data_IF_923342550517
#
_entry.id   IF_923342550517
#
_cell.length_a   1.000
_cell.length_b   1.000
_cell.length_c   1.000
_cell.angle_alpha   90.00
_cell.angle_beta   90.00
_cell.angle_gamma   90.00
#
_symmetry.space_group_name_H-M   'P 1'
#
loop_
_entity.id
_entity.type
_entity.pdbx_description
1 polymer ?
#
# COMPACT_ATOMS: atom_id res chain seq x y z
N UNK A 1 6.71 -7.03 -27.91
CA UNK A 1 6.21 -5.76 -27.13
C UNK A 1 7.42 -5.76 -26.02
N UNK A 2 7.89 -4.75 -25.72
CA UNK A 2 9.27 -4.27 -25.03
C UNK A 2 9.32 -2.95 -24.71
N UNK A 3 10.38 -2.57 -24.48
CA UNK A 3 10.95 -1.03 -24.29
C UNK A 3 10.22 0.18 -24.98
N UNK A 4 9.44 -0.40 -25.92
CA UNK A 4 8.76 1.00 -26.89
C UNK A 4 7.59 1.55 -26.25
N UNK A 5 6.99 1.49 -25.37
CA UNK A 5 6.20 2.07 -24.25
C UNK A 5 6.37 3.20 -23.32
N UNK A 6 7.32 1.94 -22.69
CA UNK A 6 8.39 2.98 -21.52
C UNK A 6 9.42 3.95 -21.90
N UNK A 7 9.67 4.02 -23.16
CA UNK A 7 10.81 4.90 -23.46
C UNK A 7 9.71 6.48 -24.70
N UNK A 8 8.72 5.63 -24.94
CA UNK A 8 7.47 7.01 -24.85
C UNK A 8 6.86 7.89 -23.90
N UNK A 9 7.05 7.09 -22.77
CA UNK A 9 6.54 7.47 -21.69
C UNK A 9 7.89 8.31 -20.64
N UNK A 10 8.56 8.35 -21.12
CA UNK A 10 9.78 9.23 -19.79
C UNK A 10 10.63 10.05 -20.41
N UNK A 11 10.51 11.21 -20.47
CA UNK A 11 11.74 12.23 -20.83
C UNK A 11 13.05 12.28 -20.09
N UNK A 12 13.92 11.20 -21.01
CA UNK A 12 15.09 10.95 -20.30
C UNK A 12 16.65 12.16 -20.23
N UNK A 13 16.00 12.97 -20.47
CA UNK A 13 16.62 14.71 -20.72
C UNK A 13 16.29 15.26 -19.12
N UNK A 14 15.35 14.81 -18.70
CA UNK A 14 14.63 15.43 -17.34
C UNK A 14 15.05 14.08 -16.05
N UNK A 15 15.10 12.79 -16.25
CA UNK A 15 14.92 11.77 -15.07
C UNK A 15 16.03 10.96 -15.49
N UNK A 16 16.79 11.10 -14.19
CA UNK A 16 17.69 10.06 -14.22
C UNK A 16 17.83 8.27 -14.27
N UNK A 17 16.49 8.02 -14.51
CA UNK A 17 15.85 6.50 -14.83
C UNK A 17 16.45 6.34 -16.39
N UNK A 18 16.87 5.05 -16.46
CA UNK A 18 17.54 4.52 -17.49
C UNK A 18 16.72 4.28 -18.91
N UNK A 19 17.25 4.47 -19.83
CA UNK A 19 16.53 4.38 -21.27
C UNK A 19 16.64 3.26 -21.81
N UNK A 20 17.23 1.83 -21.06
CA UNK A 20 17.27 0.65 -21.34
C UNK A 20 18.43 0.89 -22.47
N UNK A 21 19.78 0.41 -22.01
CA UNK A 21 20.91 0.84 -23.09
C UNK A 21 20.32 0.46 -24.51
N UNK A 22 21.31 0.96 -25.66
CA UNK A 22 20.94 0.33 -27.05
C UNK A 22 22.47 -0.68 -26.88
N UNK A 23 22.38 -1.94 -26.61
CA UNK A 23 23.61 -2.75 -26.05
C UNK A 23 24.16 -3.19 -27.32
N UNK A 24 25.69 -3.22 -26.85
CA UNK A 24 26.13 -3.59 -28.23
C UNK A 24 26.07 -5.13 -28.28
N UNK A 25 26.42 -5.54 -29.81
CA UNK A 25 26.47 -6.45 -30.00
C UNK A 25 26.94 -7.52 -29.47
N UNK A 26 27.52 -7.58 -29.20
CA UNK A 26 28.29 -8.67 -27.94
C UNK A 26 27.77 -8.29 -26.51
N UNK A 27 27.54 -7.03 -25.88
CA UNK A 27 26.43 -7.33 -25.01
C UNK A 27 25.11 -8.38 -24.95
N UNK A 28 24.48 -7.87 -26.23
CA UNK A 28 23.28 -8.35 -26.57
C UNK A 28 23.38 -10.31 -26.82
N UNK A 29 24.43 -10.54 -27.30
CA UNK A 29 24.92 -11.68 -27.05
C UNK A 29 24.95 -12.18 -25.82
N UNK A 30 25.67 -11.79 -25.01
CA UNK A 30 25.82 -12.10 -23.40
C UNK A 30 24.85 -11.86 -23.03
N UNK A 31 23.94 -11.22 -22.99
CA UNK A 31 22.41 -11.19 -22.74
C UNK A 31 21.27 -12.31 -22.78
N UNK A 32 21.43 -12.69 -24.02
CA UNK A 32 21.01 -13.93 -24.51
C UNK A 32 21.59 -15.28 -24.23
N UNK A 33 22.68 -15.01 -24.29
CA UNK A 33 23.04 -16.12 -23.22
C UNK A 33 22.80 -16.49 -22.01
N UNK A 34 22.73 -15.23 -21.01
CA UNK A 34 22.39 -15.56 -19.70
C UNK A 34 21.18 -15.37 -19.84
N UNK A 35 19.82 -15.24 -20.51
CA UNK A 35 18.58 -15.51 -20.54
C UNK A 35 18.60 -16.65 -20.77
N UNK A 36 19.56 -17.59 -21.61
CA UNK A 36 18.65 -18.83 -22.08
C UNK A 36 19.60 -19.72 -20.89
N UNK A 37 20.98 -18.88 -20.33
CA UNK A 37 21.15 -20.30 -18.77
C UNK A 37 19.91 -19.74 -17.90
N UNK A 38 19.39 -18.65 -17.37
CA UNK A 38 18.09 -18.59 -16.49
C UNK A 38 17.20 -19.43 -16.89
N UNK A 39 16.79 -19.19 -18.30
CA UNK A 39 15.85 -20.24 -18.48
C UNK A 39 15.95 -21.88 -18.75
N UNK A 40 17.19 -22.30 -19.00
CA UNK A 40 17.27 -23.53 -18.26
C UNK A 40 17.46 -23.97 -16.72
N UNK A 41 17.79 -22.71 -15.81
CA UNK A 41 17.36 -22.98 -14.87
C UNK A 41 15.97 -22.87 -13.46
N UNK A 42 15.29 -21.76 -14.95
CA UNK A 42 13.96 -21.88 -14.45
C UNK A 42 13.99 -20.49 -13.16
N UNK A 43 15.38 -19.89 -12.95
CA UNK A 43 15.96 -19.08 -12.34
C UNK A 43 16.17 -17.71 -12.90
N UNK A 44 15.59 -16.62 -12.49
CA UNK A 44 15.45 -15.30 -12.83
C UNK A 44 15.64 -14.26 -12.16
N UNK A 45 16.47 -13.07 -12.31
CA UNK A 45 16.22 -11.44 -11.09
C UNK A 45 15.30 -11.34 -11.01
N UNK A 46 15.02 -10.78 -9.53
CA UNK A 46 13.58 -10.45 -9.67
C UNK A 46 13.76 -8.59 -8.43
N UNK A 47 13.09 -7.40 -9.00
CA UNK A 47 12.92 -6.27 -8.05
C UNK A 47 11.94 -5.70 -7.24
N UNK A 48 12.01 -5.18 -6.28
CA UNK A 48 10.80 -4.53 -5.36
C UNK A 48 11.28 -3.43 -5.28
N UNK A 49 10.99 -2.02 -5.99
CA UNK A 49 10.90 -0.67 -5.48
C UNK A 49 9.94 -0.29 -5.24
N UNK A 50 9.82 0.15 -3.45
CA UNK A 50 9.39 1.47 -2.69
C UNK A 50 9.11 2.57 -3.42
N UNK A 51 8.13 2.94 -3.97
CA UNK A 51 8.11 4.20 -4.47
C UNK A 51 7.42 5.24 -4.01
N UNK A 52 7.47 6.63 -3.44
CA UNK A 52 6.72 7.68 -3.03
C UNK A 52 6.43 8.72 -3.96
N UNK A 53 5.21 8.33 -4.72
CA UNK A 53 4.95 9.23 -6.30
C UNK A 53 3.76 10.00 -5.11
N UNK A 54 3.11 10.58 -6.09
CA UNK A 54 1.73 10.82 -5.56
C UNK A 54 1.33 10.00 -4.45
N UNK A 55 1.06 9.21 -4.71
CA UNK A 55 0.93 7.91 -3.52
C UNK A 55 1.59 6.52 -3.38
N UNK A 56 1.96 6.73 -2.23
CA UNK A 56 3.01 5.01 -1.60
C UNK A 56 2.95 4.06 -2.37
N UNK A 57 3.18 3.41 -3.53
CA UNK A 57 3.35 1.88 -3.96
C UNK A 57 5.01 1.11 -3.81
N UNK A 58 4.31 0.00 -4.28
CA UNK A 58 5.57 -0.97 -5.14
C UNK A 58 5.46 -0.99 -5.98
N UNK A 59 6.78 -1.21 -6.64
CA UNK A 59 7.07 -1.83 -8.12
C UNK A 59 7.43 -3.21 -7.93
N UNK A 60 6.71 -3.99 -8.15
CA UNK A 60 7.24 -5.63 -8.46
C UNK A 60 7.49 -5.80 -9.69
N UNK A 61 8.83 -6.48 -9.74
CA UNK A 61 9.30 -6.75 -10.98
C UNK A 61 9.58 -7.95 -11.16
N UNK A 62 9.48 -8.81 -12.40
CA UNK A 62 10.04 -9.66 -12.53
C UNK A 62 10.87 -10.14 -13.64
N UNK A 63 12.43 -10.34 -14.12
CA UNK A 63 12.57 -10.61 -15.60
C UNK A 63 12.29 -11.93 -16.20
N UNK A 64 11.49 -11.43 -17.45
CA UNK A 64 10.98 -12.56 -18.47
C UNK A 64 11.16 -12.03 -19.55
N UNK A 65 11.86 -12.69 -20.59
CA UNK A 65 12.20 -12.28 -22.04
C UNK A 65 12.52 -10.81 -22.65
N UNK A 66 14.07 -11.07 -21.42
CA UNK A 66 14.79 -9.69 -21.53
C UNK A 66 14.41 -8.57 -21.05
N UNK A 67 13.09 -8.54 -20.08
CA UNK A 67 12.48 -7.06 -20.03
C UNK A 67 12.34 -7.55 -18.75
N UNK A 68 11.55 -6.25 -17.56
CA UNK A 68 10.95 -6.51 -16.28
C UNK A 68 9.57 -6.80 -16.29
N UNK A 69 9.14 -7.40 -16.49
CA UNK A 69 7.40 -7.50 -16.26
C UNK A 69 6.83 -6.73 -14.79
N UNK A 70 6.14 -5.93 -15.31
CA UNK A 70 6.02 -5.06 -13.73
C UNK A 70 4.67 -4.74 -13.41
N UNK A 71 4.31 -4.74 -12.20
CA UNK A 71 3.46 -4.67 -11.34
C UNK A 71 3.34 -3.36 -9.97
N UNK A 72 2.95 -2.44 -9.96
CA UNK A 72 2.35 -1.51 -9.09
C UNK A 72 1.46 -2.08 -8.25
N UNK A 73 1.75 -2.13 -6.77
CA UNK A 73 1.30 -2.64 -5.70
C UNK A 73 1.37 -1.51 -4.64
N UNK A 74 -0.47 -1.20 -4.41
CA UNK A 74 -0.12 0.00 -3.79
C UNK A 74 -0.01 -0.03 -2.40
N UNK A 75 -0.48 -1.37 -1.61
CA UNK A 75 -0.21 -1.61 -0.20
C UNK A 75 1.14 -2.55 -0.07
N UNK A 76 1.82 -2.55 -1.05
CA UNK A 76 3.14 -3.47 -0.60
C UNK A 76 2.54 -4.80 -0.95
N UNK A 77 3.43 -5.84 -0.88
CA UNK A 77 3.72 -7.10 -0.69
C UNK A 77 3.09 -7.61 0.81
N UNK A 78 2.46 -8.60 1.08
CA UNK A 78 2.44 -9.45 2.55
C UNK A 78 2.60 -10.94 3.10
N UNK A 79 3.20 -11.22 3.95
CA UNK A 79 3.58 -12.85 4.05
C UNK A 79 2.53 -13.55 4.43
N UNK A 80 1.12 -13.08 4.54
CA UNK A 80 0.23 -13.31 5.49
C UNK A 80 -0.42 -14.21 4.00
N UNK A 81 -0.65 -15.65 3.85
CA UNK A 81 -1.54 -16.37 2.46
C UNK A 81 -2.88 -15.90 2.55
N UNK A 82 -3.53 -15.27 3.42
CA UNK A 82 -4.84 -14.76 3.41
C UNK A 82 -5.54 -13.47 3.09
N UNK A 83 -4.12 -12.56 2.73
CA UNK A 83 -4.36 -11.41 2.43
C UNK A 83 -3.83 -11.11 0.71
N UNK A 84 -4.82 -10.74 0.44
CA UNK A 84 -4.67 -10.79 -1.08
C UNK A 84 -4.47 -9.57 -1.69
N UNK A 85 -3.39 -8.96 -1.96
CA UNK A 85 -2.74 -7.31 -2.57
C UNK A 85 -3.17 -7.41 -4.31
N UNK A 86 -3.49 -5.94 -4.35
CA UNK A 86 -3.88 -5.99 -5.21
C UNK A 86 -2.74 -5.43 -6.08
N UNK A 87 -2.75 -5.55 -7.74
CA UNK A 87 -1.04 -5.67 -8.29
C UNK A 87 -1.41 -5.10 -9.76
N UNK A 88 -1.26 -4.26 -10.11
CA UNK A 88 -2.00 -3.40 -11.23
C UNK A 88 -0.23 -3.23 -12.49
N UNK A 89 -0.82 -3.85 -13.74
CA UNK A 89 0.44 -4.31 -14.76
C UNK A 89 0.57 -2.88 -15.03
N UNK A 90 1.65 -2.90 -15.19
CA UNK A 90 2.19 -1.84 -15.85
C UNK A 90 3.56 -1.85 -16.58
N UNK A 91 3.64 -0.93 -17.34
CA UNK A 91 4.71 -0.85 -19.01
C UNK A 91 6.10 -1.93 -18.44
N UNK A 92 6.27 -2.44 -19.25
CA UNK A 92 7.69 -3.33 -19.17
C UNK A 92 8.99 -2.19 -18.93
N UNK A 93 9.35 -2.65 -17.77
CA UNK A 93 11.21 -1.76 -17.61
C UNK A 93 12.34 -2.20 -18.15
N UNK A 94 13.36 -1.90 -18.53
CA UNK A 94 14.98 -2.38 -19.04
C UNK A 94 15.11 -2.72 -18.02
N UNK A 95 16.15 -3.87 -17.94
CA UNK A 95 16.97 -4.95 -17.16
C UNK A 95 17.57 -4.09 -16.32
N UNK A 96 18.09 -3.03 -16.61
CA UNK A 96 19.10 -1.71 -16.17
C UNK A 96 18.41 -0.82 -15.12
N UNK A 97 16.85 -1.00 -15.25
CA UNK A 97 16.24 0.01 -13.87
C UNK A 97 15.92 -0.99 -13.03
N UNK A 98 16.46 -2.40 -12.48
CA UNK A 98 16.41 -3.30 -11.49
C UNK A 98 17.30 -2.63 -10.41
N UNK A 99 18.29 -2.03 -10.53
CA UNK A 99 19.44 -0.85 -9.48
C UNK A 99 19.34 0.12 -9.78
N UNK A 100 18.21 0.74 -10.05
CA UNK A 100 18.13 2.19 -9.52
C UNK A 100 17.46 2.69 -8.32
N UNK A 101 18.06 3.90 -8.08
CA UNK A 101 17.28 4.28 -6.60
C UNK A 101 18.01 5.80 -7.16
N UNK A 102 16.73 6.44 -6.29
CA UNK A 102 16.59 7.93 -6.81
C UNK A 102 15.57 8.95 -6.46
N UNK A 103 15.80 10.13 -6.83
CA UNK A 103 14.26 10.99 -7.09
C UNK A 103 13.59 11.27 -8.25
N UNK A 104 12.68 10.83 -9.06
CA UNK A 104 11.93 11.44 -10.40
C UNK A 104 11.56 12.65 -9.90
N UNK A 105 12.21 13.48 -10.91
CA UNK A 105 11.06 14.69 -10.82
C UNK A 105 9.68 15.14 -10.51
N UNK A 106 9.08 15.71 -9.60
CA UNK A 106 7.70 16.38 -9.42
C UNK A 106 7.34 16.60 -11.06
N UNK A 107 6.08 15.92 -11.53
CA UNK A 107 5.52 16.38 -12.62
C UNK A 107 5.90 15.16 -13.53
N UNK A 108 7.07 14.75 -13.65
CA UNK A 108 7.60 13.67 -14.65
C UNK A 108 6.94 12.08 -14.27
N UNK A 109 6.42 11.19 -15.38
CA UNK A 109 6.11 10.10 -15.05
C UNK A 109 6.32 9.57 -14.31
N UNK A 110 5.90 8.92 -12.71
CA UNK A 110 6.19 8.47 -12.02
C UNK A 110 7.05 9.05 -10.94
N UNK A 111 7.05 10.58 -10.78
CA UNK A 111 7.79 11.73 -10.10
C UNK A 111 7.66 11.14 -9.02
N UNK A 112 8.33 11.13 -7.56
CA UNK A 112 8.68 10.90 -6.31
C UNK A 112 10.22 10.15 -5.77
N UNK A 113 10.52 9.74 -4.72
CA UNK A 113 11.34 9.08 -4.47
C UNK A 113 11.25 7.38 -4.45
N UNK A 114 12.41 7.02 -5.12
CA UNK A 114 12.63 4.87 -5.48
C UNK A 114 13.59 4.53 -5.02
N UNK A 115 13.30 3.93 -3.58
CA UNK A 115 14.27 2.84 -3.56
C UNK A 115 13.96 1.35 -3.80
N UNK A 116 15.57 0.92 -3.53
CA UNK A 116 15.09 -0.82 -4.11
C UNK A 116 14.72 -1.34 -2.57
N UNK A 117 13.86 -2.07 -2.26
CA UNK A 117 13.24 -2.33 -1.20
C UNK A 117 13.40 -3.67 -0.73
N UNK A 118 13.24 -4.62 -2.15
CA UNK A 118 13.69 -5.73 -1.62
C UNK A 118 14.61 -6.55 -3.69
N UNK A 119 15.61 -7.63 -3.58
CA UNK A 119 15.81 -8.08 -4.69
C UNK A 119 16.60 -9.34 -4.55
N UNK A 120 16.57 -9.66 -5.38
CA UNK A 120 17.01 -11.27 -5.65
C UNK A 120 16.15 -12.34 -6.97
N UNK A 121 16.53 -13.25 -7.12
CA UNK A 121 16.12 -14.73 -7.90
C UNK A 121 14.43 -14.84 -7.63
N UNK A 122 14.15 -15.08 -8.41
CA UNK A 122 12.88 -16.06 -8.76
C UNK A 122 12.93 -17.19 -9.65
N UNK A 123 12.29 -17.75 -8.79
CA UNK A 123 12.37 -19.17 -9.40
C UNK A 123 11.13 -19.58 -10.33
N UNK A 124 10.74 -20.20 -11.31
CA UNK A 124 9.45 -20.09 -12.06
C UNK A 124 9.33 -21.27 -12.77
N UNK A 125 8.10 -21.40 -13.39
CA UNK A 125 7.96 -22.68 -14.12
C UNK A 125 8.77 -22.79 -15.45
N UNK A 126 8.89 -24.12 -15.70
CA UNK A 126 9.12 -24.46 -17.02
C UNK A 126 8.80 -23.22 -18.32
N UNK A 127 7.37 -22.45 -18.18
CA UNK A 127 6.71 -21.91 -19.12
C UNK A 127 6.38 -20.71 -18.34
N UNK A 128 7.05 -19.84 -17.57
CA UNK A 128 6.35 -18.50 -17.38
C UNK A 128 5.98 -17.60 -18.42
N UNK A 129 6.43 -17.99 -19.35
CA UNK A 129 5.65 -16.62 -20.20
C UNK A 129 4.20 -16.94 -20.80
N UNK A 130 3.89 -18.46 -20.83
CA UNK A 130 2.39 -19.29 -20.97
C UNK A 130 1.46 -19.14 -20.09
N UNK A 131 2.51 -19.07 -18.40
CA UNK A 131 1.22 -18.85 -17.44
C UNK A 131 1.14 -17.44 -17.23
N UNK A 132 2.24 -16.58 -17.68
CA UNK A 132 1.74 -15.28 -17.18
C UNK A 132 0.77 -14.80 -18.62
N UNK A 133 0.21 -15.18 -20.09
CA UNK A 133 -0.44 -14.92 -20.98
C UNK A 133 -1.66 -15.64 -20.41
N UNK A 134 -1.58 -16.60 -19.50
CA UNK A 134 -3.21 -17.50 -18.94
C UNK A 134 -3.28 -16.91 -17.98
N UNK A 135 -2.67 -15.78 -17.37
CA UNK A 135 -2.99 -14.91 -16.07
C UNK A 135 -3.15 -15.35 -14.51
N UNK A 136 -2.07 -16.83 -15.00
CA UNK A 136 -1.65 -17.06 -13.40
C UNK A 136 -0.25 -17.95 -13.33
N UNK A 137 0.43 -16.89 -12.61
CA UNK A 137 2.02 -17.04 -12.71
C UNK A 137 2.22 -17.82 -11.18
N UNK A 138 2.87 -18.73 -10.80
CA UNK A 138 3.63 -19.30 -9.13
C UNK A 138 5.13 -19.19 -9.87
N UNK A 139 5.07 -18.82 -8.37
CA UNK A 139 7.19 -18.76 -8.35
C UNK A 139 7.12 -18.82 -6.73
N UNK A 140 8.69 -18.99 -6.72
CA UNK A 140 9.15 -18.97 -5.56
C UNK A 140 10.42 -17.85 -5.62
N UNK A 141 10.15 -17.22 -4.67
CA UNK A 141 10.85 -16.01 -3.84
C UNK A 141 12.15 -16.13 -3.38
N UNK A 142 13.32 -15.68 -3.77
CA UNK A 142 14.57 -16.12 -2.47
C UNK A 142 15.29 -14.42 -2.57
N UNK A 143 14.45 -13.60 -2.00
CA UNK A 143 14.78 -12.17 -1.80
C UNK A 143 15.57 -11.75 -0.55
N UNK A 144 16.28 -11.07 -0.08
CA UNK A 144 16.46 -10.42 1.28
C UNK A 144 15.35 -10.12 1.90
N UNK A 145 14.30 -10.11 1.46
CA UNK A 145 12.94 -9.66 2.32
C UNK A 145 11.91 -10.80 1.93
N UNK A 146 11.67 -10.66 0.97
CA UNK A 146 10.50 -11.91 0.20
C UNK A 146 11.35 -13.15 0.04
N UNK A 147 10.75 -14.10 0.79
CA UNK A 147 11.16 -15.60 0.09
C UNK A 147 10.13 -16.78 -0.01
N UNK A 148 10.01 -17.58 -0.65
CA UNK A 148 9.11 -18.58 -0.45
C UNK A 148 8.20 -18.69 -1.56
N UNK A 149 7.09 -19.39 -1.68
CA UNK A 149 5.98 -19.73 -2.76
C UNK A 149 5.26 -18.17 -2.80
N UNK A 150 5.14 -17.83 -4.24
CA UNK A 150 3.91 -16.52 -4.13
C UNK A 150 3.33 -16.84 -5.50
N UNK A 151 2.18 -16.51 -5.82
CA UNK A 151 1.34 -15.96 -7.27
C UNK A 151 0.86 -14.71 -7.80
N UNK A 152 0.67 -14.49 -9.03
CA UNK A 152 0.01 -14.07 -9.41
C UNK A 152 -0.96 -14.14 -10.15
N UNK A 153 -2.33 -13.79 -10.10
CA UNK A 153 -3.52 -14.51 -10.49
C UNK A 153 -4.70 -12.84 -11.09
N UNK A 154 -4.49 -13.24 -12.58
CA UNK A 154 -5.31 -12.02 -13.32
C UNK A 154 -6.67 -12.09 -13.10
N UNK A 155 -7.23 -10.70 -12.88
CA UNK A 155 -8.72 -10.69 -12.47
C UNK A 155 -9.59 -9.93 -13.39
N UNK A 156 -10.69 -10.10 -13.59
CA UNK A 156 -11.47 -9.54 -14.87
C UNK A 156 -11.13 -9.72 -15.94
N UNK A 157 -12.01 -9.32 -17.27
CA UNK A 157 -11.70 -9.35 -18.75
C UNK A 157 -10.51 -8.16 -18.95
N UNK A 158 -9.60 -9.30 -20.39
CA UNK A 158 -8.91 -8.08 -20.75
C UNK A 158 -9.19 -6.49 -20.77
N UNK A 159 -8.69 -5.72 -19.95
CA UNK A 159 -8.49 -4.29 -20.13
C UNK A 159 -7.56 -3.44 -20.17
N UNK A 160 -7.30 -2.40 -20.48
CA UNK A 160 -6.15 -1.36 -20.86
C UNK A 160 -4.99 -1.52 -19.41
N UNK A 161 -5.35 -1.72 -18.56
CA UNK A 161 -4.81 -1.90 -17.56
C UNK A 161 -5.35 -3.11 -16.30
N UNK A 162 -4.68 -4.17 -17.06
CA UNK A 162 -4.95 -5.37 -16.28
C UNK A 162 -4.64 -5.73 -15.02
N UNK A 163 -5.78 -5.97 -14.15
CA UNK A 163 -5.87 -6.02 -12.44
C UNK A 163 -5.24 -7.69 -11.76
N UNK A 164 -4.44 -7.62 -11.26
CA UNK A 164 -3.82 -8.91 -10.41
C UNK A 164 -4.07 -8.92 -9.15
N UNK A 165 -4.26 -9.90 -8.47
CA UNK A 165 -3.60 -10.42 -7.10
C UNK A 165 -2.13 -11.17 -6.87
N UNK A 166 -1.48 -10.41 -6.13
CA UNK A 166 -0.40 -11.10 -5.67
C UNK A 166 -0.70 -11.27 -4.12
N UNK A 167 -0.47 -12.75 -3.88
CA UNK A 167 -0.60 -13.67 -2.76
C UNK A 167 0.07 -14.62 -2.52
N UNK A 168 0.73 -14.47 -1.31
CA UNK A 168 1.54 -15.28 -0.79
C UNK A 168 0.69 -17.03 -1.05
N UNK A 169 1.46 -17.87 -0.90
CA UNK A 169 1.64 -19.31 -0.71
C UNK A 169 1.70 -19.86 0.53
N UNK A 170 1.19 -20.61 1.38
CA UNK A 170 0.82 -21.48 2.42
C UNK A 170 2.72 -21.99 2.40
N UNK A 171 3.84 -22.15 3.20
CA UNK A 171 4.85 -22.57 3.40
C UNK A 171 5.49 -21.78 4.95
N UNK A 172 7.28 -22.64 4.67
CA UNK A 172 7.76 -21.92 5.86
C UNK A 172 8.20 -20.34 6.08
N UNK A 173 7.78 -19.61 5.15
CA UNK A 173 7.80 -18.33 5.07
C UNK A 173 7.07 -17.68 5.28
N UNK A 174 5.99 -18.25 5.46
CA UNK A 174 4.36 -17.29 5.50
C UNK A 174 4.27 -16.78 6.90
N UNK A 175 3.72 -15.94 6.92
CA UNK A 175 3.64 -14.91 8.65
C UNK A 175 2.55 -14.42 8.48
N UNK A 176 1.48 -14.09 9.53
CA UNK A 176 0.35 -14.14 9.55
C UNK A 176 0.63 -12.09 9.89
N UNK A 177 -0.30 -11.39 9.05
CA UNK A 177 -0.13 -9.51 9.25
C UNK A 177 0.12 -9.29 10.62
N UNK A 178 -0.98 -10.41 11.26
CA UNK A 178 -0.96 -9.11 13.19
C UNK A 178 0.60 -9.48 13.40
N UNK A 179 1.47 -10.54 13.07
CA UNK A 179 2.45 -10.72 13.79
C UNK A 179 3.83 -10.03 13.14
N UNK A 180 3.38 -9.82 11.71
CA UNK A 180 5.05 -9.21 11.45
C UNK A 180 3.79 -8.86 10.11
N UNK A 181 4.44 -7.02 9.70
CA UNK A 181 4.06 -6.45 8.25
C UNK A 181 5.77 -6.45 8.00
N UNK A 182 5.82 -6.86 6.75
CA UNK A 182 7.33 -6.67 6.02
C UNK A 182 8.12 -5.52 5.71
N UNK A 183 6.53 -4.63 5.11
CA UNK A 183 6.58 -3.41 4.56
C UNK A 183 6.91 -2.61 5.83
N UNK A 184 6.72 -2.37 7.14
CA UNK A 184 6.62 -1.77 8.67
C UNK A 184 7.95 -2.06 9.34
N UNK A 185 8.11 -3.59 9.05
CA UNK A 185 9.34 -4.17 9.51
C UNK A 185 10.64 -3.82 8.87
N UNK A 186 10.59 -3.80 7.61
CA UNK A 186 11.92 -3.64 6.83
C UNK A 186 11.47 -2.49 6.18
N UNK A 187 11.57 -1.42 6.46
CA UNK A 187 11.20 -0.04 5.12
C UNK A 187 11.97 0.37 4.29
N UNK A 188 13.42 0.02 4.83
CA UNK A 188 14.77 0.33 3.98
C UNK A 188 15.07 -0.02 2.63
N UNK A 189 16.34 0.54 1.89
CA UNK A 189 16.62 -0.29 0.64
C UNK A 189 17.93 -1.21 1.64
N UNK A 190 17.51 -2.43 0.32
CA UNK A 190 18.32 -3.51 0.78
C UNK A 190 20.15 -3.53 -0.18
N UNK A 191 19.76 -1.92 -0.71
CA UNK A 191 21.36 -1.82 -1.37
C UNK A 191 22.38 -0.70 -0.52
N UNK A 192 21.49 0.28 0.22
CA UNK A 192 22.14 1.71 0.56
C UNK A 192 21.70 1.38 2.34
N UNK A 193 20.41 1.11 2.78
CA UNK A 193 19.64 0.73 3.92
C UNK A 193 19.40 1.95 4.26
N UNK A 194 19.02 3.56 2.86
CA UNK A 194 18.11 4.09 2.91
C UNK A 194 17.27 4.30 2.87
N UNK A 195 15.86 5.12 3.78
CA UNK A 195 14.32 4.82 4.37
C UNK A 195 13.85 6.06 2.84
N UNK A 196 12.92 5.60 2.64
CA UNK A 196 12.24 6.98 1.90
C UNK A 196 12.52 8.54 2.87
N UNK A 197 12.22 9.84 2.31
CA UNK A 197 12.12 10.97 3.49
C UNK A 197 10.97 10.61 3.99
N UNK A 198 9.72 10.40 3.53
CA UNK A 198 8.90 9.78 4.36
C UNK A 198 8.75 9.07 5.30
N UNK A 199 9.55 7.91 5.27
CA UNK A 199 9.57 7.19 6.32
C UNK A 199 11.03 7.67 7.37
N UNK A 200 11.34 8.42 7.59
CA UNK A 200 12.55 8.98 8.51
C UNK A 200 11.76 9.92 9.51
N UNK A 201 10.60 10.34 9.33
CA UNK A 201 9.79 11.17 10.72
C UNK A 201 9.03 10.00 11.76
N UNK A 202 8.97 8.16 10.82
CA UNK A 202 8.27 7.69 11.52
C UNK A 202 8.99 6.34 12.27
N UNK A 203 10.61 6.68 11.90
CA UNK A 203 11.42 5.72 12.40
C UNK A 203 11.80 6.64 13.37
N UNK A 204 11.80 7.93 14.06
CA UNK A 204 12.19 8.63 15.67
C UNK A 204 11.40 8.80 16.61
N UNK A 205 10.45 7.86 16.40
CA UNK A 205 9.71 7.12 17.78
C UNK A 205 10.55 6.00 18.46
N UNK A 206 11.85 5.58 18.04
CA UNK A 206 12.33 4.11 18.11
C UNK A 206 13.57 4.38 18.33
N UNK A 207 14.26 5.39 19.14
CA UNK A 207 15.81 5.56 19.17
C UNK A 207 16.24 6.60 20.22
N UNK A 208 15.62 6.56 21.25
CA UNK A 208 16.21 7.25 22.44
C UNK A 208 17.55 6.66 22.91
N UNK A 209 18.71 7.97 21.98
CA UNK A 209 19.64 7.95 23.26
C UNK A 209 21.10 8.64 22.70
N UNK A 210 21.24 9.69 22.43
CA UNK A 210 22.36 10.04 21.27
C UNK A 210 22.78 11.66 21.18
N UNK A 211 22.56 11.99 22.77
CA UNK A 211 23.57 13.50 22.97
C UNK A 211 23.80 14.57 21.75
N UNK A 212 23.57 15.43 21.56
CA UNK A 212 24.12 16.80 21.25
C UNK A 212 23.44 18.33 21.93
N UNK A 213 23.81 18.87 23.08
CA UNK A 213 23.90 19.76 23.43
C UNK A 213 23.20 21.13 22.20
N UNK A 214 22.16 21.81 22.84
CA UNK A 214 21.72 23.01 22.11
C UNK A 214 22.51 23.70 23.44
N UNK A 215 23.36 24.96 23.05
CA UNK A 215 23.63 26.54 23.98
C UNK A 215 22.31 27.47 23.87
N UNK A 216 22.16 28.19 25.04
CA UNK A 216 20.75 28.72 26.00
C UNK A 216 20.60 29.87 25.02
N UNK A 217 19.58 30.08 25.73
CA UNK A 217 19.56 31.81 26.08
C UNK A 217 17.86 31.93 26.81
N UNK A 218 18.15 32.12 28.54
CA UNK A 218 17.26 31.78 29.36
C UNK A 218 16.19 33.41 29.20
N UNK A 219 15.28 33.10 29.56
CA UNK A 219 14.74 34.38 30.55
C UNK A 219 13.41 33.64 31.27
N UNK A 220 14.18 33.85 33.05
CA UNK A 220 13.43 33.13 33.98
C UNK A 220 12.12 34.56 34.31
N UNK A 221 11.15 33.89 34.71
CA UNK A 221 10.28 34.43 36.56
C UNK A 221 9.12 34.08 36.40
N UNK A 222 7.85 34.14 37.48
CA UNK A 222 8.52 32.80 38.30
C UNK A 222 6.65 32.90 39.30
N UNK A 223 6.70 31.47 39.32
CA UNK A 223 5.76 31.08 41.22
C UNK A 223 4.68 31.97 41.27
N UNK A 224 3.34 32.08 42.17
CA UNK A 224 3.22 30.51 42.68
C UNK A 224 1.79 30.46 42.93
N UNK A 225 1.62 29.27 43.06
CA UNK A 225 -0.02 28.97 44.35
C UNK A 225 -1.12 29.50 44.71
N UNK A 226 -2.28 29.21 44.86
CA UNK A 226 -3.17 27.91 45.29
C UNK A 226 -4.46 28.10 45.96
N UNK A 227 -5.43 27.35 45.48
CA UNK A 227 -6.14 26.95 46.73
C UNK A 227 -6.92 25.54 46.00
N UNK A 228 -7.74 25.15 47.27
CA UNK A 228 -8.15 23.73 47.03
C UNK A 228 -9.56 23.63 47.54
N UNK A 229 -10.34 23.08 47.12
CA UNK A 229 -11.50 22.01 47.88
C UNK A 229 -12.86 22.19 46.90
N UNK A 230 -13.90 21.48 46.74
CA UNK A 230 -14.22 20.57 47.70
C UNK A 230 -15.00 19.67 46.43
N UNK A 231 -14.77 18.13 46.78
CA UNK A 231 -15.49 17.16 46.67
C UNK A 231 -16.85 17.02 46.79
N UNK A 232 -17.46 16.20 45.91
CA UNK A 232 -18.80 15.44 45.99
C UNK A 232 -18.54 14.19 45.15
N UNK A 233 -18.24 13.08 45.27
CA UNK A 233 -19.03 11.50 45.68
C UNK A 233 -20.40 11.80 44.95
N UNK A 234 -20.10 10.70 44.06
CA UNK A 234 -21.28 9.42 43.85
C UNK A 234 -20.92 8.27 43.41
N UNK A 235 -20.35 7.24 43.64
CA UNK A 235 -19.93 5.93 43.29
C UNK A 235 -20.95 4.94 43.30
N UNK A 236 -21.30 3.86 42.69
CA UNK A 236 -22.57 3.23 41.27
C UNK A 236 -23.08 2.41 42.43
N UNK A 237 -24.03 1.50 41.71
CA UNK A 237 -25.09 0.74 42.45
C UNK A 237 -26.20 0.04 41.34
N UNK A 238 -25.58 -0.88 40.24
CA UNK A 238 -25.65 -2.33 40.45
C UNK A 238 -27.12 -3.11 39.76
N UNK A 239 -26.86 -3.59 38.79
CA UNK A 239 -27.79 -4.99 38.45
C UNK A 239 -29.20 -4.96 38.61
N UNK A 240 -29.53 -5.23 37.75
CA UNK A 240 -30.52 -6.55 37.38
C UNK A 240 -30.94 -6.79 35.87
N UNK A 241 -30.77 -8.14 35.83
CA UNK A 241 -30.84 -9.25 35.11
C UNK A 241 -32.51 -9.08 34.07
N UNK A 242 -32.10 -9.36 32.97
CA UNK A 242 -33.05 -10.20 32.03
C UNK A 242 -34.65 -10.38 32.35
N UNK A 243 -35.41 -10.01 30.93
CA UNK A 243 -36.33 -10.89 30.05
C UNK A 243 -36.84 -10.13 29.27
N UNK A 244 -37.19 -11.25 28.17
CA UNK A 244 -37.86 -11.22 27.19
C UNK A 244 -39.37 -10.68 27.19
N UNK A 245 -39.91 -9.74 26.33
CA UNK A 245 -41.05 -9.82 26.21
C UNK A 245 -41.43 -9.03 24.94
N UNK A 246 -42.34 -9.74 24.04
CA UNK A 246 -42.58 -9.54 22.38
C UNK A 246 -43.45 -8.19 22.95
N UNK A 247 -43.14 -7.06 22.62
CA UNK A 247 -44.35 -5.91 22.16
C UNK A 247 -44.82 -5.54 21.00
N UNK A 248 -45.61 -5.57 20.77
CA UNK A 248 -46.53 -4.86 19.35
C UNK A 248 -45.96 -3.66 19.11
N UNK A 249 -45.86 -2.97 18.50
CA UNK A 249 -46.01 -1.62 17.42
C UNK A 249 -46.74 -0.73 18.12
N UNK A 250 -47.14 -0.01 18.46
CA UNK A 250 -47.72 1.22 18.92
C UNK A 250 -47.70 2.16 17.03
N UNK A 251 -48.98 2.56 17.13
CA UNK A 251 -48.78 3.42 15.95
C UNK A 251 -48.37 4.80 16.25
N UNK A 252 -47.33 5.12 15.19
CA UNK A 252 -46.75 6.28 15.06
C UNK A 252 -47.49 7.92 14.62
N UNK A 253 -47.92 8.38 15.61
CA UNK A 253 -48.69 9.45 15.11
C UNK A 253 -47.85 10.29 13.86
N UNK A 254 -48.88 10.60 12.89
CA UNK A 254 -48.09 11.07 11.46
C UNK A 254 -48.18 12.86 12.19
N UNK A 255 -46.86 12.99 12.39
CA UNK A 255 -46.01 13.97 12.43
C UNK A 255 -45.96 14.38 10.90
N UNK A 256 -46.08 15.42 10.73
CA UNK A 256 -45.83 16.16 9.03
C UNK A 256 -44.30 15.93 8.71
N UNK A 257 -44.61 15.00 7.63
CA UNK A 257 -43.57 14.73 7.00
C UNK A 257 -42.66 15.74 6.65
N UNK A 258 -41.45 15.89 6.65
CA UNK A 258 -40.42 16.75 6.48
C UNK A 258 -40.02 16.11 5.39
N UNK A 259 -39.89 16.75 4.11
CA UNK A 259 -39.72 16.48 2.71
C UNK A 259 -38.42 15.80 2.83
N UNK A 260 -38.20 14.65 2.53
CA UNK A 260 -36.95 13.65 2.52
C UNK A 260 -35.82 14.47 1.57
N UNK A 261 -34.34 13.97 2.60
CA UNK A 261 -33.54 15.28 1.52
C UNK A 261 -32.64 14.67 0.26
N UNK A 262 -33.25 13.54 0.07
CA UNK A 262 -33.02 12.80 -0.61
C UNK A 262 -31.24 12.36 -0.66
N UNK A 263 -30.66 12.26 -2.19
CA UNK A 263 -29.06 12.13 -1.43
C UNK A 263 -28.40 13.53 -1.09
N UNK A 264 -28.15 13.26 -0.22
CA UNK A 264 -26.91 14.10 1.13
C UNK A 264 -25.65 13.71 0.63
N UNK A 265 -24.65 14.50 -0.23
CA UNK A 265 -23.20 14.73 -0.77
C UNK A 265 -22.22 14.54 0.67
N UNK A 266 -21.89 12.91 0.85
CA UNK A 266 -20.85 13.29 1.76
C UNK A 266 -20.24 14.30 1.94
N UNK A 267 -19.59 15.02 3.19
CA UNK A 267 -18.16 15.75 3.16
C UNK A 267 -16.81 15.01 3.11
N UNK A 268 -16.22 15.48 2.70
CA UNK A 268 -14.72 14.68 1.94
C UNK A 268 -13.80 15.09 3.84
N UNK A 269 -13.44 14.24 4.14
CA UNK A 269 -12.21 14.56 5.25
C UNK A 269 -11.16 15.15 4.92
N UNK A 270 -10.55 16.15 5.85
CA UNK A 270 -9.49 16.79 5.96
C UNK A 270 -8.34 15.85 6.99
N UNK A 271 -7.49 15.48 6.51
CA UNK A 271 -6.19 15.27 7.36
C UNK A 271 -6.37 15.87 8.72
N UNK A 272 -6.34 15.44 9.65
CA UNK A 272 -6.25 16.59 11.44
C UNK A 272 -5.71 15.44 12.69
N UNK A 273 -5.02 16.01 13.28
CA UNK A 273 -3.70 15.10 14.56
C UNK A 273 -4.89 14.44 15.30
N UNK A 274 -6.29 15.43 15.77
CA UNK A 274 -7.31 15.52 16.80
C UNK A 274 -8.39 15.39 16.40
N UNK A 275 -9.43 14.18 16.53
CA UNK A 275 -10.71 13.99 16.11
C UNK A 275 -11.34 15.10 16.73
N UNK A 276 -12.52 15.82 15.94
CA UNK A 276 -13.42 16.67 16.35
C UNK A 276 -14.51 16.11 17.22
N UNK A 277 -14.15 16.91 18.62
CA UNK A 277 -15.15 16.63 19.58
C UNK A 277 -16.54 17.47 19.87
N UNK A 278 -17.35 17.02 20.31
CA UNK A 278 -19.12 17.47 20.94
C UNK A 278 -19.94 16.45 20.84
N UNK A 279 -21.23 17.43 20.76
CA UNK A 279 -22.39 16.60 21.11
C UNK A 279 -23.27 16.17 19.82
N UNK A 280 -22.44 17.13 18.61
CA UNK A 280 -22.98 16.26 17.60
C UNK A 280 -22.06 15.56 16.56
N UNK A 281 -20.95 15.00 17.40
CA UNK A 281 -20.23 14.13 16.50
C UNK A 281 -20.30 12.70 16.64
N UNK A 282 -20.50 11.54 16.28
CA UNK A 282 -20.31 10.08 16.04
C UNK A 282 -19.04 9.97 15.52
N UNK A 283 -18.01 9.19 16.31
CA UNK A 283 -17.33 8.36 15.85
C UNK A 283 -17.51 7.05 15.27
N UNK A 284 -16.64 6.35 14.57
CA UNK A 284 -16.62 5.28 14.27
C UNK A 284 -15.56 4.65 13.88
N UNK A 285 -15.12 3.27 14.16
CA UNK A 285 -13.58 2.72 13.98
C UNK A 285 -13.89 2.37 12.48
N UNK A 286 -12.60 2.76 11.50
CA UNK A 286 -12.88 2.76 10.07
C UNK A 286 -12.24 1.59 10.07
N UNK A 287 -12.65 0.57 9.11
CA UNK A 287 -12.27 -0.55 8.72
C UNK A 287 -12.23 -0.18 7.08
N UNK A 288 -11.52 -0.97 6.64
CA UNK A 288 -10.96 -0.87 5.15
C UNK A 288 -12.66 -0.89 3.97
N UNK A 289 -12.90 -0.43 3.71
CA UNK A 289 -13.91 -0.57 2.62
C UNK A 289 -14.43 0.80 1.48
N UNK A 290 -15.72 -0.06 1.69
CA UNK A 290 -16.64 1.25 0.92
C UNK A 290 -17.88 2.19 1.63
N UNK A 291 -18.21 3.64 1.81
CA UNK A 291 -19.23 4.07 2.77
C UNK A 291 -20.29 3.98 1.34
N UNK A 292 -21.05 3.96 2.38
CA UNK A 292 -22.85 4.52 1.44
C UNK A 292 -23.57 5.33 1.97
N UNK A 293 -24.33 5.94 1.53
CA UNK A 293 -25.47 6.16 2.28
C UNK A 293 -26.49 5.95 2.15
N UNK A 294 -27.22 5.23 2.79
CA UNK A 294 -28.57 4.37 2.71
C UNK A 294 -29.65 4.90 3.02
N UNK A 295 -30.83 5.25 2.25
CA UNK A 295 -32.17 5.90 2.44
C UNK A 295 -33.10 4.96 2.90
N UNK A 296 -33.82 5.00 3.56
CA UNK A 296 -35.19 4.44 3.92
C UNK A 296 -36.41 5.15 3.93
N UNK A 297 -37.26 5.47 2.77
CA UNK A 297 -38.34 6.30 2.53
C UNK A 297 -39.33 5.56 1.95
N UNK A 298 -41.09 5.22 3.19
CA UNK A 298 -41.76 4.91 2.09
C UNK A 298 -41.57 3.16 1.95
N UNK A 299 -40.87 2.28 2.83
CA UNK A 299 -40.23 1.15 2.04
C UNK A 299 -39.75 0.78 1.13
N UNK A 300 -39.37 1.63 0.49
CA UNK A 300 -38.16 1.87 -0.69
C UNK A 300 -36.55 1.80 -0.07
N UNK A 301 -35.67 0.95 -0.31
CA UNK A 301 -34.43 1.32 -0.03
C UNK A 301 -33.38 2.11 -1.24
N UNK A 302 -32.87 2.98 -0.94
CA UNK A 302 -32.20 3.17 -2.17
C UNK A 302 -30.87 3.26 -0.97
N UNK A 303 -29.09 3.37 -1.78
CA UNK A 303 -28.14 3.58 -1.95
C UNK A 303 -27.28 4.10 -2.47
N UNK A 304 -26.91 5.33 -1.80
CA UNK A 304 -25.80 6.12 -2.89
C UNK A 304 -24.37 6.07 -2.35
N UNK A 305 -23.70 6.10 -3.39
CA UNK A 305 -22.09 6.06 -3.64
C UNK A 305 -21.80 7.99 -3.00
N UNK A 306 -20.40 7.61 -3.74
CA UNK A 306 -19.75 9.12 -3.28
C UNK A 306 -20.44 10.39 -4.24
N UNK A 307 -20.69 10.06 -5.58
CA UNK A 307 -20.88 10.59 -6.62
C UNK A 307 -22.28 10.82 -7.18
N UNK A 308 -22.86 9.80 -5.69
CA UNK A 308 -24.36 9.67 -6.39
C UNK A 308 -24.83 8.17 -6.27
#
# INVERSE_FOLDING_TARGET
MGLTQYRKMRDFEKTAEPSGSKATRAAKAAAAKKEKAAAAANTRSFVIQKHDASHLHYDFRLELGGVLKSWAVPKGPSLDPSVKRLAMEVEDHPLDYASFEGSIPKGEYGGGDVIVWDRGEWISSKTPEADLKKGRLEFELKGEKLAGKWILVRTGRPSKKPQWLLMKRTDAAAIATSKYDVTEELPGSVKTGALLPRDEGASAGAAGAGTKKKAAAKSTAKVAKSSAKAAAKVSPKASAKASSSTKKKAPVSKKKSEKFPGFIKPQLAKLSEVAPGGGDWVHEIKFDGYRAVTTFEDGKVRMFTRSG
#
